data_IF_963091093038
#
_entry.id   IF_963091093038
#
_cell.length_a   1.000
_cell.length_b   1.000
_cell.length_c   1.000
_cell.angle_alpha   90.00
_cell.angle_beta   90.00
_cell.angle_gamma   90.00
#
_symmetry.space_group_name_H-M   'P 1'
#
loop_
_entity.id
_entity.type
_entity.pdbx_description
1 polymer ?
#
# COMPACT_ATOMS: atom_id res chain seq x y z
N UNK A 1 18.55 35.15 -6.76
CA UNK A 1 19.25 35.12 -5.59
C UNK A 1 19.01 34.59 -4.44
N UNK A 2 17.65 34.59 -3.60
CA UNK A 2 17.14 33.88 -2.96
C UNK A 2 17.23 32.15 -2.85
N UNK A 3 16.76 31.66 -4.23
CA UNK A 3 16.61 30.18 -4.51
C UNK A 3 17.90 29.62 -4.10
N UNK A 4 19.23 30.44 -5.01
CA UNK A 4 20.52 30.10 -4.82
C UNK A 4 21.48 29.69 -3.80
N UNK A 5 20.79 31.04 -2.68
CA UNK A 5 21.42 30.90 -0.93
C UNK A 5 20.75 29.74 -0.54
N UNK A 6 19.39 29.26 -0.95
CA UNK A 6 18.83 27.87 -0.43
C UNK A 6 19.13 26.59 -0.84
N UNK A 7 19.60 26.73 -2.17
CA UNK A 7 20.30 25.84 -2.45
C UNK A 7 21.68 24.90 -2.20
N UNK A 8 22.67 26.36 -1.79
CA UNK A 8 23.92 26.05 -1.33
C UNK A 8 24.31 25.77 -0.11
N UNK A 9 22.99 25.99 1.07
CA UNK A 9 22.69 26.40 2.33
C UNK A 9 23.23 24.52 2.60
N UNK A 10 24.19 24.31 3.14
CA UNK A 10 25.05 22.84 3.87
C UNK A 10 24.14 21.98 4.58
N UNK A 11 24.38 21.07 5.11
CA UNK A 11 23.71 20.37 6.29
C UNK A 11 24.54 19.82 7.27
N UNK A 12 23.75 20.53 8.25
CA UNK A 12 24.26 19.73 9.75
C UNK A 12 24.54 18.62 9.82
N UNK A 13 25.89 18.24 9.86
CA UNK A 13 26.13 16.30 10.21
C UNK A 13 27.34 16.15 10.99
N UNK A 14 26.86 15.69 12.60
CA UNK A 14 27.77 15.62 13.84
C UNK A 14 28.21 17.15 14.02
N UNK A 15 27.58 17.91 13.84
CA UNK A 15 28.18 19.39 14.07
C UNK A 15 28.83 20.38 13.80
N UNK A 16 28.60 19.35 12.29
CA UNK A 16 29.46 20.54 11.08
C UNK A 16 28.82 20.37 10.16
N UNK A 17 28.91 22.20 9.47
CA UNK A 17 28.33 22.43 8.34
C UNK A 17 28.96 22.16 7.44
N UNK A 18 28.47 20.85 6.44
CA UNK A 18 28.94 20.20 5.30
C UNK A 18 28.08 21.15 4.07
N UNK A 19 29.02 21.43 3.05
CA UNK A 19 29.02 22.53 2.24
C UNK A 19 28.09 21.66 0.93
N UNK A 20 27.37 21.89 0.30
CA UNK A 20 26.56 20.94 -0.83
C UNK A 20 27.00 21.51 -2.48
N UNK A 21 27.37 20.77 -2.95
CA UNK A 21 27.53 21.29 -4.38
C UNK A 21 26.72 20.75 -5.06
N UNK A 22 25.72 19.56 -4.91
CA UNK A 22 24.66 19.01 -5.84
C UNK A 22 23.53 18.85 -4.47
N UNK A 23 22.16 19.00 -5.40
CA UNK A 23 20.76 18.42 -5.06
C UNK A 23 19.59 19.91 -4.61
N UNK A 24 18.89 19.42 -4.29
CA UNK A 24 17.78 20.50 -3.48
C UNK A 24 17.67 19.48 -1.85
N UNK A 25 17.81 20.59 -1.09
CA UNK A 25 17.48 19.80 0.32
C UNK A 25 15.77 19.16 0.55
N UNK A 26 16.01 18.21 1.10
CA UNK A 26 15.29 16.75 1.13
C UNK A 26 14.59 17.46 2.37
N UNK A 27 13.53 17.41 2.02
CA UNK A 27 12.09 17.94 3.31
C UNK A 27 11.96 19.52 3.10
N UNK A 28 12.37 20.52 2.28
CA UNK A 28 12.91 21.76 1.86
C UNK A 28 11.21 22.10 1.23
N UNK A 29 10.30 22.81 1.65
CA UNK A 29 9.11 23.30 1.06
C UNK A 29 9.19 23.36 -0.81
N UNK A 30 10.19 24.22 -1.06
CA UNK A 30 10.87 24.58 -2.48
C UNK A 30 11.05 23.46 -3.13
N UNK A 31 11.90 22.19 -2.44
CA UNK A 31 12.20 21.14 -3.21
C UNK A 31 11.31 20.77 -4.71
N UNK A 32 10.77 20.47 -4.04
CA UNK A 32 9.56 19.53 -5.03
C UNK A 32 8.87 20.66 -6.06
N UNK A 33 8.53 21.22 -5.91
CA UNK A 33 8.95 22.64 -7.10
C UNK A 33 10.15 22.76 -7.89
N UNK A 34 11.72 22.54 -7.56
CA UNK A 34 12.70 23.14 -8.38
C UNK A 34 12.87 21.63 -9.05
N UNK A 35 12.44 20.59 -8.77
CA UNK A 35 12.36 19.14 -9.26
C UNK A 35 11.46 19.62 -10.08
N UNK A 36 10.21 19.63 -10.46
CA UNK A 36 9.34 19.86 -11.73
C UNK A 36 10.15 20.86 -12.38
N UNK A 37 10.40 22.19 -11.95
CA UNK A 37 10.74 23.01 -13.14
C UNK A 37 12.02 22.34 -13.93
N UNK A 38 12.92 21.54 -13.45
CA UNK A 38 13.90 20.87 -13.95
C UNK A 38 13.29 19.52 -15.12
N UNK A 39 12.46 19.10 -14.58
CA UNK A 39 12.24 18.30 -15.72
C UNK A 39 11.07 18.72 -16.41
N UNK A 40 10.76 19.73 -16.82
CA UNK A 40 9.78 20.32 -17.43
C UNK A 40 10.40 20.31 -19.36
N UNK A 41 11.62 20.29 -19.38
CA UNK A 41 12.11 20.03 -20.35
C UNK A 41 11.99 18.21 -20.94
N UNK A 42 11.73 17.89 -20.09
CA UNK A 42 11.81 16.29 -20.72
C UNK A 42 10.74 16.19 -21.08
N UNK A 43 9.31 16.99 -20.45
CA UNK A 43 8.04 16.93 -20.45
C UNK A 43 7.64 17.46 -22.20
N UNK A 44 8.40 18.58 -22.46
CA UNK A 44 7.85 19.61 -23.25
C UNK A 44 8.60 19.02 -24.49
N UNK A 45 9.83 18.13 -24.35
CA UNK A 45 10.44 16.82 -25.57
C UNK A 45 9.24 15.98 -25.82
N UNK A 46 9.11 15.11 -24.75
CA UNK A 46 7.88 14.06 -25.06
C UNK A 46 6.74 14.85 -26.08
N UNK A 47 5.80 15.95 -25.32
CA UNK A 47 4.93 16.55 -25.85
C UNK A 47 5.39 16.82 -27.38
N UNK A 48 6.42 17.38 -27.63
CA UNK A 48 6.60 18.30 -29.11
C UNK A 48 6.93 16.58 -30.18
N UNK A 49 7.58 15.46 -29.51
CA UNK A 49 7.35 14.01 -30.11
C UNK A 49 6.04 13.57 -30.17
N UNK A 50 4.97 14.02 -29.73
CA UNK A 50 3.27 13.24 -29.48
C UNK A 50 3.72 12.04 -28.76
N UNK A 51 3.92 11.84 -27.89
CA UNK A 51 4.55 10.82 -26.86
C UNK A 51 3.47 10.64 -25.68
N UNK A 52 2.43 9.92 -25.66
CA UNK A 52 2.03 9.45 -24.35
C UNK A 52 2.72 9.65 -23.15
N UNK A 53 2.25 9.90 -22.31
CA UNK A 53 3.19 9.93 -20.73
C UNK A 53 2.42 10.15 -19.58
N UNK A 54 3.29 9.92 -18.56
CA UNK A 54 2.40 10.01 -17.31
C UNK A 54 3.67 10.37 -16.41
N UNK A 55 4.21 11.65 -15.79
CA UNK A 55 5.10 11.78 -14.69
C UNK A 55 4.27 12.24 -13.51
N UNK A 56 5.22 11.35 -12.74
CA UNK A 56 4.75 12.24 -11.40
C UNK A 56 5.88 11.74 -10.20
N UNK A 57 6.62 13.54 -9.84
CA UNK A 57 8.03 13.82 -9.60
C UNK A 57 8.68 13.15 -10.61
N UNK A 58 10.31 12.17 -10.23
CA UNK A 58 10.97 11.75 -10.63
C UNK A 58 10.55 10.16 -11.57
N UNK A 59 9.15 9.48 -11.33
CA UNK A 59 8.67 8.51 -11.72
C UNK A 59 7.89 8.34 -13.24
N UNK A 60 8.60 8.35 -14.41
CA UNK A 60 8.03 8.96 -15.71
C UNK A 60 7.71 7.44 -16.60
N UNK A 61 6.73 7.56 -16.81
CA UNK A 61 6.27 6.16 -18.01
C UNK A 61 5.89 6.89 -19.14
N UNK A 62 6.29 6.32 -20.33
CA UNK A 62 5.91 6.82 -21.69
C UNK A 62 5.43 5.52 -22.16
N UNK A 63 4.06 5.94 -23.18
CA UNK A 63 3.11 3.91 -23.34
C UNK A 63 3.33 4.61 -25.13
N UNK A 64 3.80 3.11 -25.36
CA UNK A 64 4.15 3.08 -26.80
C UNK A 64 3.65 1.53 -27.45
N UNK A 65 3.23 1.39 -28.68
CA UNK A 65 2.56 0.51 -29.52
C UNK A 65 3.42 -1.30 -29.44
N UNK A 66 4.80 -0.47 -29.51
CA UNK A 66 5.73 -2.14 -29.92
C UNK A 66 6.89 -1.62 -28.83
N UNK A 67 7.62 -2.77 -28.57
CA UNK A 67 9.15 -3.06 -27.77
C UNK A 67 10.14 -1.63 -28.77
N UNK A 68 9.71 -2.37 -29.97
CA UNK A 68 10.77 -1.51 -30.75
C UNK A 68 11.07 0.11 -30.33
N UNK A 69 9.66 0.67 -30.58
CA UNK A 69 9.33 2.10 -30.39
C UNK A 69 9.58 2.25 -28.60
N UNK A 70 9.32 1.59 -27.77
CA UNK A 70 9.86 1.74 -26.20
C UNK A 70 11.44 2.11 -26.07
N UNK A 71 12.47 1.01 -26.90
CA UNK A 71 13.53 1.08 -26.46
C UNK A 71 14.47 2.49 -27.25
N UNK A 72 13.57 3.04 -28.31
CA UNK A 72 13.71 4.06 -28.85
C UNK A 72 13.69 5.42 -28.53
N UNK A 73 12.62 5.14 -27.83
CA UNK A 73 12.20 6.40 -26.69
C UNK A 73 13.30 6.68 -25.52
N UNK A 74 13.28 5.19 -24.87
CA UNK A 74 14.26 5.38 -24.16
C UNK A 74 15.53 5.80 -24.06
N UNK A 75 16.35 5.27 -25.60
CA UNK A 75 17.47 5.88 -25.88
C UNK A 75 17.11 7.19 -25.59
N UNK A 76 16.12 7.78 -26.13
CA UNK A 76 15.97 9.37 -26.11
C UNK A 76 16.11 10.21 -24.75
N UNK A 77 15.45 9.64 -23.96
CA UNK A 77 15.09 9.75 -22.55
C UNK A 77 16.35 10.12 -21.92
N UNK A 78 17.23 8.49 -21.93
CA UNK A 78 18.65 9.02 -21.47
C UNK A 78 19.64 9.95 -22.14
N UNK A 79 19.46 10.45 -23.18
CA UNK A 79 19.91 11.67 -23.96
C UNK A 79 19.41 12.76 -23.45
N UNK A 80 18.36 13.46 -23.32
CA UNK A 80 17.91 14.27 -22.47
C UNK A 80 18.25 14.30 -20.85
N UNK A 81 17.69 13.35 -20.09
CA UNK A 81 18.54 13.28 -18.85
C UNK A 81 19.96 13.30 -18.60
N UNK A 82 20.63 13.28 -19.86
CA UNK A 82 22.21 13.38 -19.78
C UNK A 82 22.46 14.91 -19.99
N UNK A 83 21.17 15.83 -20.39
CA UNK A 83 21.63 16.92 -20.80
C UNK A 83 21.34 18.00 -19.25
N UNK A 84 20.52 17.50 -18.84
CA UNK A 84 19.72 17.82 -17.18
C UNK A 84 21.13 17.27 -16.87
N UNK A 85 22.34 16.87 -16.80
CA UNK A 85 22.96 16.15 -15.82
C UNK A 85 22.06 15.20 -14.67
N UNK A 86 21.48 14.66 -15.41
CA UNK A 86 20.53 13.51 -14.69
C UNK A 86 21.11 12.20 -15.29
N UNK A 87 21.10 11.57 -13.88
CA UNK A 87 21.20 9.76 -14.30
C UNK A 87 19.87 9.44 -14.57
N UNK A 88 19.39 8.11 -15.25
CA UNK A 88 18.54 7.40 -14.89
C UNK A 88 19.07 6.04 -13.98
N UNK A 89 18.00 5.71 -13.47
CA UNK A 89 17.77 4.16 -12.52
C UNK A 89 17.89 3.28 -13.24
N UNK A 90 19.03 2.65 -14.13
CA UNK A 90 18.68 1.12 -15.00
C UNK A 90 18.12 0.36 -13.85
N UNK A 91 18.40 0.47 -12.71
CA UNK A 91 18.05 -0.96 -12.10
C UNK A 91 16.24 -0.97 -12.08
N UNK A 92 15.86 -0.08 -12.35
CA UNK A 92 13.95 0.42 -12.06
C UNK A 92 13.72 0.94 -13.53
N UNK A 93 14.44 1.32 -14.14
CA UNK A 93 13.80 1.49 -15.88
C UNK A 93 13.80 0.31 -16.33
N UNK A 94 13.12 0.08 -17.34
CA UNK A 94 12.81 -1.23 -18.46
C UNK A 94 11.88 -0.51 -19.41
N UNK A 95 11.84 -0.72 -20.48
CA UNK A 95 10.87 -1.18 -21.19
C UNK A 95 10.30 -2.76 -20.93
N UNK A 96 9.01 -2.46 -20.94
CA UNK A 96 8.16 -3.60 -20.56
C UNK A 96 6.50 -3.68 -21.00
N UNK A 97 6.17 -4.71 -21.35
CA UNK A 97 4.29 -4.39 -21.14
C UNK A 97 3.77 -3.73 -19.59
N UNK A 98 3.09 -2.83 -19.81
CA UNK A 98 2.47 -2.20 -18.80
C UNK A 98 1.59 -2.99 -17.60
N UNK A 99 1.13 -3.78 -18.16
CA UNK A 99 0.46 -5.00 -17.24
C UNK A 99 0.91 -5.64 -16.10
N UNK A 100 2.77 -5.57 -16.52
CA UNK A 100 3.67 -6.52 -15.78
C UNK A 100 4.38 -5.63 -14.31
N UNK A 101 4.58 -4.56 -14.73
CA UNK A 101 5.07 -3.36 -14.15
C UNK A 101 3.81 -2.52 -13.11
N UNK A 102 4.39 -1.88 -12.04
CA UNK A 102 3.40 -1.16 -11.32
C UNK A 102 3.89 0.26 -11.04
N UNK A 103 3.24 1.26 -11.18
CA UNK A 103 3.53 2.60 -11.04
C UNK A 103 1.82 3.46 -10.11
N UNK A 104 2.64 4.00 -8.93
CA UNK A 104 2.38 4.44 -7.64
C UNK A 104 1.31 3.66 -6.96
N UNK A 105 1.90 2.79 -6.91
CA UNK A 105 0.91 1.66 -6.11
C UNK A 105 -0.13 0.68 -6.85
N UNK A 106 -0.09 1.56 -8.39
CA UNK A 106 -1.36 0.24 -9.30
C UNK A 106 -0.04 -0.59 -10.04
N UNK A 107 -1.23 -1.77 -10.77
CA UNK A 107 -1.10 -2.07 -11.27
C UNK A 107 -1.94 -2.07 -12.47
N UNK A 108 -1.66 -2.85 -13.75
CA UNK A 108 -2.80 -2.82 -15.07
C UNK A 108 -3.11 -4.36 -14.93
N UNK A 109 -4.47 -4.55 -15.60
CA UNK A 109 -4.82 -5.75 -16.55
C UNK A 109 -6.06 -5.66 -17.66
N UNK A 110 -5.67 -6.17 -18.54
CA UNK A 110 -6.88 -5.74 -19.69
C UNK A 110 -8.23 -7.10 -19.77
N UNK A 111 -8.70 -6.38 -19.90
CA UNK A 111 -10.28 -7.02 -19.41
C UNK A 111 -11.72 -6.68 -20.35
N UNK A 112 -11.67 -7.80 -21.57
CA UNK A 112 -12.72 -7.39 -22.53
C UNK A 112 -12.15 -5.95 -22.92
N UNK A 113 -10.81 -6.58 -24.10
CA UNK A 113 -10.39 -4.93 -24.54
C UNK A 113 -10.14 -3.93 -23.65
N UNK A 114 -10.42 -3.53 -22.41
CA UNK A 114 -10.47 -2.31 -21.58
C UNK A 114 -9.16 -2.72 -20.63
N UNK A 115 -8.34 -1.55 -20.62
CA UNK A 115 -7.47 -1.36 -19.59
C UNK A 115 -7.91 -1.36 -18.30
N UNK A 116 -7.42 -2.28 -16.87
CA UNK A 116 -8.10 -1.83 -15.52
C UNK A 116 -7.22 -1.89 -14.88
N UNK A 117 -7.42 -1.08 -13.82
CA UNK A 117 -6.51 -0.60 -12.60
C UNK A 117 -6.65 -2.00 -11.18
N UNK A 118 -5.76 -2.20 -10.97
CA UNK A 118 -5.77 -3.05 -9.64
C UNK A 118 -4.21 -3.24 -8.69
N UNK A 119 -4.69 -2.88 -8.03
CA UNK A 119 -3.82 -2.59 -6.48
C UNK A 119 -2.81 -3.58 -6.73
N UNK A 120 -1.16 -3.33 -6.49
CA UNK A 120 0.28 -3.63 -7.02
C UNK A 120 0.23 -4.80 -6.01
N UNK A 121 0.73 -5.78 -6.14
CA UNK A 121 1.01 -6.93 -5.24
C UNK A 121 2.25 -6.41 -4.06
N UNK A 122 2.96 -5.77 -4.39
CA UNK A 122 3.88 -4.69 -2.71
C UNK A 122 2.53 -4.05 -2.22
N UNK A 123 2.06 -3.27 -2.93
CA UNK A 123 0.81 -2.49 -1.95
C UNK A 123 0.15 -3.44 -0.75
N UNK A 124 -0.70 -4.56 -1.62
CA UNK A 124 -0.75 -5.58 -0.80
C UNK A 124 -0.41 -6.22 0.37
N UNK A 125 1.19 -6.26 -0.05
CA UNK A 125 1.77 -7.06 1.04
C UNK A 125 1.78 -6.26 1.98
N UNK A 126 2.09 -4.86 2.05
CA UNK A 126 2.49 -3.66 2.59
C UNK A 126 1.11 -3.41 3.90
N UNK A 127 -0.17 -3.49 2.83
CA UNK A 127 -1.27 -3.78 3.80
C UNK A 127 -1.64 -4.51 4.44
N UNK A 128 -1.34 -6.23 4.35
CA UNK A 128 -1.52 -6.81 4.90
C UNK A 128 0.10 -7.25 6.21
N UNK A 129 1.17 -7.20 6.07
CA UNK A 129 1.98 -6.66 6.94
C UNK A 129 1.65 -5.76 8.37
N UNK A 130 1.04 -3.92 7.78
CA UNK A 130 0.43 -2.99 8.63
C UNK A 130 -0.80 -3.89 9.03
N UNK A 131 -1.39 -4.45 8.67
CA UNK A 131 -2.94 -4.96 9.70
C UNK A 131 -2.36 -5.60 10.61
N UNK A 132 -1.35 -6.90 9.96
CA UNK A 132 -0.46 -7.53 11.31
C UNK A 132 -0.03 -7.14 12.58
N UNK A 133 0.75 -5.86 12.16
CA UNK A 133 1.43 -4.66 13.14
C UNK A 133 0.09 -4.17 14.14
N UNK A 134 -0.86 -3.85 13.86
CA UNK A 134 -2.18 -3.57 13.98
C UNK A 134 -3.07 -4.57 14.90
N UNK A 135 -3.06 -5.49 14.67
CA UNK A 135 -3.51 -7.03 14.89
C UNK A 135 -2.76 -7.98 15.75
N UNK A 136 -1.47 -7.34 16.62
CA UNK A 136 -0.65 -8.16 17.22
C UNK A 136 -1.21 -8.59 18.63
N UNK A 137 -0.94 -10.18 18.38
CA UNK A 137 -1.81 -10.67 19.14
C UNK A 137 -1.06 -11.39 20.53
N UNK A 138 0.55 -10.05 20.68
CA UNK A 138 1.12 -9.78 21.68
C UNK A 138 1.02 -8.79 22.67
N UNK A 139 -0.06 -7.54 21.93
CA UNK A 139 0.00 -6.46 22.60
C UNK A 139 -0.79 -5.82 23.70
N UNK A 140 -1.23 -6.75 24.21
CA UNK A 140 -1.93 -6.51 25.57
C UNK A 140 -2.92 -5.66 25.22
N UNK A 141 -3.83 -4.99 24.38
CA UNK A 141 -4.81 -3.94 23.96
C UNK A 141 -6.13 -4.54 23.74
N UNK A 142 -7.37 -4.04 24.32
CA UNK A 142 -8.49 -4.21 23.99
C UNK A 142 -9.46 -4.73 22.78
N UNK A 143 -10.01 -4.50 22.28
CA UNK A 143 -10.59 -5.28 20.97
C UNK A 143 -10.94 -3.99 20.63
N UNK A 144 -11.74 -3.01 21.03
CA UNK A 144 -11.74 -1.32 20.38
C UNK A 144 -10.73 -0.70 20.39
N UNK A 145 -9.94 -0.96 21.44
CA UNK A 145 -8.24 0.07 21.15
C UNK A 145 -7.81 -0.83 19.39
N UNK A 146 -8.46 -2.22 19.18
CA UNK A 146 -7.66 -2.30 18.00
C UNK A 146 -8.60 -1.79 16.67
N UNK A 147 -9.37 -1.74 17.09
CA UNK A 147 -10.90 -1.39 15.79
C UNK A 147 -10.29 0.02 15.74
N UNK A 148 -10.12 1.20 16.87
CA UNK A 148 -10.04 2.56 16.60
C UNK A 148 -8.87 2.78 15.70
N UNK A 149 -7.67 1.93 15.91
CA UNK A 149 -5.97 1.95 15.09
C UNK A 149 -6.39 1.46 13.90
N UNK A 150 -7.67 0.75 13.51
CA UNK A 150 -7.77 0.36 11.80
C UNK A 150 -8.53 1.39 11.46
N UNK A 151 -9.25 2.03 12.20
CA UNK A 151 -10.12 2.89 11.61
C UNK A 151 -9.27 4.13 11.22
N UNK A 152 -7.88 4.37 11.84
CA UNK A 152 -7.18 5.17 11.57
C UNK A 152 -6.35 5.16 10.18
N UNK A 153 -6.59 3.92 9.54
CA UNK A 153 -5.75 3.42 8.42
C UNK A 153 -6.10 2.62 7.14
N UNK A 154 -7.26 1.86 7.34
CA UNK A 154 -7.71 1.07 6.53
C UNK A 154 -8.53 1.73 5.62
N UNK A 155 -9.57 2.90 6.38
CA UNK A 155 -10.23 4.31 5.22
C UNK A 155 -8.73 4.60 4.77
N UNK A 156 -8.02 5.33 4.82
CA UNK A 156 -6.96 6.27 4.34
C UNK A 156 -6.32 5.10 3.20
N UNK A 157 -6.56 4.25 3.60
CA UNK A 157 -5.93 3.01 2.20
C UNK A 157 -6.93 2.88 1.05
N UNK A 158 -8.17 2.63 1.95
CA UNK A 158 -9.57 2.71 0.82
C UNK A 158 -9.71 3.82 -0.03
N UNK A 159 -9.28 4.75 0.58
CA UNK A 159 -9.36 6.08 -0.66
C UNK A 159 -8.54 6.78 -1.63
N UNK A 160 -7.01 6.27 -1.08
CA UNK A 160 -6.15 5.90 -2.08
C UNK A 160 -6.29 4.96 -3.28
N UNK A 161 -6.64 3.75 -2.93
CA UNK A 161 -6.99 2.42 -3.98
C UNK A 161 -8.32 2.29 -4.48
N UNK A 162 -9.03 3.36 -3.98
CA UNK A 162 -10.59 3.44 -4.54
C UNK A 162 -10.51 3.32 -6.14
N UNK A 163 -9.59 3.41 -6.96
CA UNK A 163 -9.61 3.54 -8.43
C UNK A 163 -9.35 1.99 -8.71
N UNK A 164 -9.12 1.53 -8.24
CA UNK A 164 -8.79 -0.15 -8.52
C UNK A 164 -9.90 -1.00 -8.71
N UNK A 165 -10.33 -1.58 -9.86
CA UNK A 165 -11.39 -2.14 -10.26
C UNK A 165 -11.31 -3.98 -9.81
N UNK A 166 -10.76 -4.25 -8.95
CA UNK A 166 -10.64 -5.30 -8.33
C UNK A 166 -12.05 -5.17 -6.84
N UNK A 167 -13.07 -5.26 -7.14
CA UNK A 167 -13.78 -5.55 -5.79
C UNK A 167 -13.49 -6.87 -5.55
N UNK A 168 -13.10 -8.04 -5.84
CA UNK A 168 -12.99 -8.96 -5.19
C UNK A 168 -11.87 -9.02 -4.10
N UNK A 169 -10.64 -8.52 -4.25
CA UNK A 169 -9.49 -8.08 -3.52
C UNK A 169 -10.18 -7.78 -2.30
N UNK A 170 -10.42 -6.53 -2.69
CA UNK A 170 -10.88 -5.91 -1.03
C UNK A 170 -12.29 -6.86 -0.13
N UNK A 171 -13.08 -7.53 -0.92
CA UNK A 171 -13.79 -8.64 -0.17
C UNK A 171 -12.41 -9.10 0.04
N UNK A 172 -11.82 -10.55 -0.16
CA UNK A 172 -11.06 -11.14 0.24
C UNK A 172 -10.08 -10.53 1.18
N UNK A 173 -9.51 -9.17 1.02
CA UNK A 173 -8.90 -8.60 2.36
C UNK A 173 -9.89 -8.14 3.50
N UNK A 174 -11.33 -7.93 3.19
CA UNK A 174 -12.07 -7.58 4.41
C UNK A 174 -12.42 -8.87 4.86
N UNK A 175 -12.48 -10.18 4.71
CA UNK A 175 -12.62 -11.46 5.08
C UNK A 175 -11.39 -11.74 5.79
N UNK A 176 -10.10 -11.28 5.03
CA UNK A 176 -9.33 -11.77 6.05
C UNK A 176 -8.90 -10.99 7.31
N UNK A 177 -9.10 -9.61 7.41
CA UNK A 177 -9.30 -9.05 8.22
C UNK A 177 -10.36 -9.44 9.59
N UNK A 178 -11.02 -9.76 9.46
CA UNK A 178 -12.07 -10.67 10.17
C UNK A 178 -11.48 -11.96 10.76
N UNK A 179 -11.16 -12.69 9.54
CA UNK A 179 -10.41 -13.91 10.49
C UNK A 179 -9.12 -13.79 11.04
N UNK A 180 -8.19 -12.53 11.35
CA UNK A 180 -7.47 -12.05 12.45
C UNK A 180 -8.14 -11.21 13.53
N UNK A 181 -9.04 -10.99 13.60
CA UNK A 181 -9.65 -10.29 14.57
C UNK A 181 -10.54 -11.71 15.23
N UNK A 182 -10.97 -12.56 14.73
CA UNK A 182 -11.34 -13.60 15.43
C UNK A 182 -10.03 -14.41 16.29
N UNK A 183 -8.96 -14.79 15.38
CA UNK A 183 -7.85 -15.00 16.15
C UNK A 183 -7.37 -14.04 17.17
N UNK A 184 -7.58 -12.96 16.92
CA UNK A 184 -7.30 -12.37 18.65
C UNK A 184 -8.22 -12.45 19.23
N UNK A 185 -9.23 -12.32 19.24
CA UNK A 185 -10.47 -13.15 20.37
C UNK A 185 -10.18 -14.35 21.01
N UNK A 186 -9.84 -15.80 20.37
CA UNK A 186 -9.52 -16.70 20.83
C UNK A 186 -8.06 -16.42 21.77
N UNK A 187 -6.94 -15.71 21.05
CA UNK A 187 -6.00 -15.88 21.44
C UNK A 187 -6.17 -14.82 23.20
N UNK A 188 -7.11 -13.49 23.33
CA UNK A 188 -7.25 -13.21 24.44
C UNK A 188 -8.08 -13.86 25.45
N UNK A 189 -9.10 -14.99 25.22
CA UNK A 189 -9.65 -15.58 26.37
C UNK A 189 -9.00 -16.50 26.70
N UNK A 190 -7.69 -16.91 25.75
CA UNK A 190 -6.37 -17.90 26.27
C UNK A 190 -7.08 -19.10 26.77
N UNK A 191 -7.76 -19.64 27.47
CA UNK A 191 -7.96 -20.75 28.03
C UNK A 191 -9.68 -21.34 26.97
N UNK A 192 -9.87 -22.81 27.43
CA UNK A 192 -10.88 -23.24 26.23
C UNK A 192 -11.86 -23.16 27.09
N UNK A 193 -11.89 -23.01 28.70
CA UNK A 193 -13.13 -22.90 29.85
C UNK A 193 -13.46 -21.16 28.99
N UNK A 194 -12.61 -20.26 29.08
CA UNK A 194 -13.17 -18.66 28.70
C UNK A 194 -13.39 -18.88 27.46
N UNK A 195 -13.23 -19.40 26.79
CA UNK A 195 -13.80 -19.37 24.95
C UNK A 195 -14.73 -19.83 25.34
N UNK A 196 -15.47 -21.39 25.73
CA UNK A 196 -16.63 -21.74 25.57
C UNK A 196 -17.47 -20.51 26.63
N UNK A 197 -16.99 -19.80 27.87
CA UNK A 197 -18.41 -19.26 28.54
C UNK A 197 -18.72 -17.55 27.24
N UNK A 198 -17.42 -17.51 26.45
CA UNK A 198 -17.73 -16.23 25.70
C UNK A 198 -18.36 -16.93 24.82
N UNK A 199 -18.24 -17.98 23.76
CA UNK A 199 -19.11 -18.47 23.11
C UNK A 199 -20.35 -18.80 23.04
N UNK A 200 -20.86 -18.83 24.34
CA UNK A 200 -21.95 -19.28 24.57
C UNK A 200 -23.11 -17.73 25.11
N UNK A 201 -21.88 -16.88 25.64
CA UNK A 201 -22.52 -15.57 25.46
C UNK A 201 -23.25 -14.65 24.43
N UNK A 202 -21.82 -15.33 23.77
CA UNK A 202 -22.56 -14.75 22.11
C UNK A 202 -23.42 -15.68 21.31
N UNK A 203 -23.92 -16.47 21.67
CA UNK A 203 -25.27 -17.08 20.80
C UNK A 203 -24.56 -18.51 20.32
N UNK A 204 -23.64 -18.54 20.67
CA UNK A 204 -23.28 -19.95 20.03
C UNK A 204 -23.61 -21.34 20.84
N UNK A 205 -23.96 -22.25 20.14
CA UNK A 205 -24.76 -23.80 20.31
C UNK A 205 -22.97 -24.34 21.18
N UNK A 206 -23.90 -25.05 21.89
CA UNK A 206 -22.98 -25.69 23.29
C UNK A 206 -22.08 -26.38 22.53
N UNK A 207 -22.50 -27.22 21.25
CA UNK A 207 -21.76 -28.25 20.68
C UNK A 207 -20.44 -27.61 19.77
N UNK A 208 -20.80 -26.21 19.13
CA UNK A 208 -20.00 -25.23 18.42
C UNK A 208 -19.13 -25.04 19.47
N UNK A 209 -19.36 -24.45 20.19
CA UNK A 209 -18.51 -23.44 21.62
C UNK A 209 -17.29 -24.65 21.90
N UNK A 210 -17.93 -26.14 22.61
CA UNK A 210 -17.22 -27.09 23.11
C UNK A 210 -16.19 -27.57 21.76
N UNK A 211 -16.70 -27.69 20.41
CA UNK A 211 -15.26 -27.85 19.64
C UNK A 211 -14.25 -26.50 19.37
N UNK A 212 -14.78 -25.56 19.90
CA UNK A 212 -13.48 -24.44 19.45
C UNK A 212 -12.75 -24.35 20.59
N UNK A 213 -13.35 -24.17 22.48
CA UNK A 213 -12.69 -24.51 23.30
C UNK A 213 -11.76 -25.61 23.41
N UNK A 214 -12.37 -26.49 22.94
CA UNK A 214 -11.08 -27.72 22.69
C UNK A 214 -9.89 -27.52 22.37
N UNK A 215 -9.93 -26.95 20.86
CA UNK A 215 -8.49 -26.73 20.06
C UNK A 215 -8.32 -24.94 20.38
N UNK A 216 -8.04 -24.39 22.04
CA UNK A 216 -7.14 -23.32 22.34
C UNK A 216 -6.32 -22.81 21.84
N UNK A 217 -5.49 -24.05 21.79
CA UNK A 217 -3.84 -23.59 21.31
C UNK A 217 -3.56 -23.39 19.91
N UNK A 218 -4.87 -23.50 18.70
CA UNK A 218 -4.62 -23.58 17.31
C UNK A 218 -5.67 -21.70 17.00
N UNK A 219 -5.05 -21.18 17.15
CA UNK A 219 -5.71 -19.78 16.98
C UNK A 219 -6.14 -19.64 15.51
N UNK A 220 -5.18 -19.42 14.67
CA UNK A 220 -5.46 -19.52 13.34
C UNK A 220 -6.27 -20.26 12.74
N UNK A 221 -6.55 -21.69 13.11
CA UNK A 221 -6.85 -22.58 12.32
C UNK A 221 -8.41 -22.50 13.01
N UNK A 222 -8.33 -22.21 14.46
CA UNK A 222 -9.74 -22.57 14.77
C UNK A 222 -10.37 -21.06 14.67
N UNK A 223 -9.75 -20.16 14.01
CA UNK A 223 -10.95 -18.61 13.81
C UNK A 223 -11.57 -18.98 12.50
N UNK A 224 -11.92 -20.05 11.85
CA UNK A 224 -12.47 -20.40 10.25
C UNK A 224 -14.07 -21.22 10.60
N UNK A 225 -14.84 -21.34 10.00
CA UNK A 225 -15.89 -21.92 10.11
C UNK A 225 -16.88 -21.13 11.25
N UNK A 226 -16.66 -22.32 12.00
CA UNK A 226 -17.62 -22.23 13.33
C UNK A 226 -17.82 -21.47 14.14
N UNK A 227 -16.39 -20.73 14.15
CA UNK A 227 -16.10 -19.45 14.66
C UNK A 227 -16.85 -18.39 13.70
N UNK A 228 -17.05 -18.14 12.76
CA UNK A 228 -18.28 -17.05 11.96
C UNK A 228 -18.99 -17.13 12.25
N UNK A 229 -19.67 -18.34 12.70
CA UNK A 229 -21.34 -18.02 13.52
C UNK A 229 -21.27 -17.31 14.62
N UNK A 230 -20.59 -17.67 15.40
CA UNK A 230 -20.46 -16.81 16.83
C UNK A 230 -19.83 -15.06 16.59
N UNK A 231 -18.91 -15.02 15.36
CA UNK A 231 -18.43 -14.00 15.75
C UNK A 231 -18.37 -13.21 14.05
N UNK A 232 -19.59 -13.32 13.83
CA UNK A 232 -20.31 -13.45 12.08
C UNK A 232 -19.54 -11.76 11.88
N UNK A 233 -19.85 -11.32 10.37
CA UNK A 233 -19.38 -9.98 9.70
C UNK A 233 -19.96 -8.99 10.96
N UNK A 234 -21.67 -9.25 11.17
CA UNK A 234 -22.39 -8.19 11.58
C UNK A 234 -21.87 -8.11 13.06
N UNK A 235 -21.24 -8.92 13.67
CA UNK A 235 -20.24 -8.49 15.30
C UNK A 235 -19.36 -7.50 15.02
N UNK A 236 -18.89 -7.71 14.19
CA UNK A 236 -17.40 -6.74 13.26
C UNK A 236 -17.65 -5.38 13.26
N UNK A 237 -18.81 -5.26 12.17
CA UNK A 237 -20.05 -4.21 11.85
C UNK A 237 -20.03 -3.49 13.32
N UNK A 238 -20.89 -4.23 13.88
CA UNK A 238 -21.08 -3.00 15.76
C UNK A 238 -20.01 -2.93 16.21
N UNK A 239 -19.25 -3.96 15.85
CA UNK A 239 -17.57 -3.41 16.98
C UNK A 239 -17.15 -1.65 15.88
N UNK A 240 -17.45 -1.48 15.11
CA UNK A 240 -17.18 -0.44 13.99
C UNK A 240 -16.09 -0.67 13.31
N UNK A 241 -15.71 -2.15 12.97
CA UNK A 241 -14.45 -2.42 11.27
C UNK A 241 -14.38 -2.07 10.22
N UNK A 242 -13.79 -1.18 10.09
CA UNK A 242 -13.93 -0.33 9.07
C UNK A 242 -13.86 -1.84 7.53
N UNK A 243 -14.60 -1.23 6.36
CA UNK A 243 -14.87 -2.00 5.20
C UNK A 243 -14.19 -1.69 3.87
N UNK A 244 -13.78 -2.45 3.12
CA UNK A 244 -12.84 -2.06 2.20
C UNK A 244 -13.66 -2.39 0.95
N UNK A 245 -14.23 -3.62 0.88
CA UNK A 245 -16.17 -3.44 0.29
C UNK A 245 -17.02 -2.68 0.15
#
# INVERSE_FOLDING_TARGET
RLIRRYLQAGVMMNGVVQQRHEGTPQGGPLSPLLANVLLDEVDRELERRGHCFVRYADDCNVYVRSERAGERVMAGLRKIYGTLKLTINEAKSAVAEAGTRKFLGFSFYTAGGVVKRRVARKALQAYKTRIRQLTRRSGGRSIEQVVERLNAYVPGWKGYFQLSQTPSVFADLDGWLRHRLRALHLKQWKRGSTMFAALQRLGASPSDALVVASNSRCWWKNSQMRLNRALPTAYFDRLGVPRLA
#
